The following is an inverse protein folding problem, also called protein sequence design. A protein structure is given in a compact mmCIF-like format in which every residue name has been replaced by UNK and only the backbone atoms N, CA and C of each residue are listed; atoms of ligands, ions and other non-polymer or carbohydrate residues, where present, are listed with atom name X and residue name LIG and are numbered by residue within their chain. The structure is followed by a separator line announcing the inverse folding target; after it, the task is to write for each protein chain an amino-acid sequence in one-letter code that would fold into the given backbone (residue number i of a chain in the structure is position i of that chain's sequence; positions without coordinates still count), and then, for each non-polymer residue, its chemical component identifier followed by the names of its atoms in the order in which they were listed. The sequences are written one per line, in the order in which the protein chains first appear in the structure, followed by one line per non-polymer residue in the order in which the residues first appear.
data_IF_661984611733
#
_entry.id   IF_661984611733
#
_cell.length_a   1.000
_cell.length_b   1.000
_cell.length_c   1.000
_cell.angle_alpha   90.00
_cell.angle_beta   90.00
_cell.angle_gamma   90.00
#
_symmetry.space_group_name_H-M   'P 1'
#
loop_
_entity.id
_entity.type
_entity.pdbx_description
1 polymer ?
#
# COMPACT_ATOMS: atom_id res chain seq x y z
N UNK A 1 13.04 25.10 4.56
CA UNK A 1 11.98 25.09 4.09
C UNK A 1 11.32 23.96 5.39
N UNK A 2 10.42 24.45 6.50
CA UNK A 2 9.67 23.51 7.29
C UNK A 2 8.73 22.73 6.14
N UNK A 3 9.30 21.15 6.46
CA UNK A 3 8.45 20.11 6.43
C UNK A 3 7.23 20.14 6.35
N UNK A 4 5.91 19.75 5.91
CA UNK A 4 4.70 19.61 6.00
C UNK A 4 4.60 19.18 7.32
N UNK A 5 3.56 19.30 8.29
CA UNK A 5 3.11 18.24 9.34
C UNK A 5 3.01 17.23 8.26
N UNK A 6 3.18 15.72 8.86
CA UNK A 6 2.88 14.25 8.02
C UNK A 6 1.54 13.66 7.83
N UNK A 7 0.45 14.35 8.55
CA UNK A 7 -0.94 14.55 8.77
C UNK A 7 -1.10 15.38 7.01
N UNK A 8 -0.67 16.17 6.66
CA UNK A 8 -0.77 17.07 5.75
C UNK A 8 -0.17 16.13 4.46
N UNK A 9 1.07 15.85 4.57
CA UNK A 9 1.48 15.07 3.14
C UNK A 9 0.64 13.92 3.01
N UNK A 10 0.19 13.38 3.84
CA UNK A 10 -0.86 11.68 4.27
C UNK A 10 -1.81 12.14 2.92
N UNK A 11 -2.05 13.66 3.68
CA UNK A 11 -3.65 14.33 2.83
C UNK A 11 -3.34 14.73 1.53
N UNK A 12 -2.42 15.08 1.57
CA UNK A 12 -1.76 15.35 0.22
C UNK A 12 -1.70 14.68 -0.96
N UNK A 13 -1.54 13.30 -0.63
CA UNK A 13 -0.94 12.26 -1.43
C UNK A 13 -2.40 11.26 -1.70
N UNK A 14 -3.42 11.15 -0.62
CA UNK A 14 -4.87 10.71 -1.16
C UNK A 14 -5.58 12.14 -2.03
N UNK A 15 -5.28 13.40 -1.70
CA UNK A 15 -6.36 14.36 -3.03
C UNK A 15 -5.51 14.05 -4.21
N UNK A 16 -4.18 14.04 -3.88
CA UNK A 16 -3.66 13.59 -5.24
C UNK A 16 -4.38 12.84 -6.17
N UNK A 17 -4.73 11.71 -5.20
CA UNK A 17 -4.98 10.45 -6.16
C UNK A 17 -5.96 10.29 -6.67
N UNK A 18 -7.28 11.39 -5.83
CA UNK A 18 -8.47 11.23 -6.09
C UNK A 18 -8.66 12.33 -7.47
N UNK A 19 -7.57 13.27 -7.10
CA UNK A 19 -7.67 14.32 -8.27
C UNK A 19 -7.40 13.55 -9.69
N UNK A 20 -6.37 13.01 -9.53
CA UNK A 20 -6.08 11.85 -11.08
C UNK A 20 -7.12 10.85 -11.71
N UNK A 21 -7.86 10.32 -10.49
CA UNK A 21 -9.01 9.48 -10.96
C UNK A 21 -9.76 10.26 -11.63
N UNK A 22 -10.66 11.63 -11.17
CA UNK A 22 -11.33 12.19 -11.57
C UNK A 22 -10.77 12.63 -12.81
N UNK A 23 -9.77 13.60 -13.44
CA UNK A 23 -8.79 14.17 -14.42
C UNK A 23 -9.15 13.17 -15.29
N UNK A 24 -8.85 11.95 -15.14
CA UNK A 24 -8.98 10.72 -16.29
C UNK A 24 -10.18 10.60 -16.64
N UNK A 25 -11.17 10.58 -16.17
CA UNK A 25 -12.84 10.69 -16.66
C UNK A 25 -12.98 12.52 -17.34
N UNK A 26 -12.53 13.28 -16.67
CA UNK A 26 -13.10 14.43 -17.33
C UNK A 26 -12.05 14.36 -18.44
N UNK A 27 -10.79 14.08 -18.40
CA UNK A 27 -9.91 14.47 -19.79
C UNK A 27 -10.64 13.46 -20.72
N UNK A 28 -11.15 12.15 -20.76
CA UNK A 28 -11.77 11.22 -21.57
C UNK A 28 -12.62 11.96 -22.27
N UNK A 29 -13.62 12.21 -21.79
CA UNK A 29 -15.09 12.98 -21.92
C UNK A 29 -14.67 14.36 -22.70
N UNK A 30 -13.82 15.08 -22.22
CA UNK A 30 -13.14 16.49 -22.76
C UNK A 30 -12.99 16.12 -24.19
N UNK A 31 -11.50 15.15 -24.48
CA UNK A 31 -11.36 14.95 -25.68
C UNK A 31 -11.91 14.14 -26.72
N UNK A 32 -13.03 13.59 -26.10
CA UNK A 32 -14.25 13.13 -27.08
C UNK A 32 -15.33 13.72 -27.17
N UNK A 33 -15.14 15.32 -26.75
CA UNK A 33 -16.36 16.66 -27.08
C UNK A 33 -17.82 16.04 -26.33
N UNK A 34 -17.88 15.30 -25.28
CA UNK A 34 -18.73 14.96 -24.25
C UNK A 34 -18.77 16.13 -23.37
N UNK A 35 -20.26 16.67 -23.01
CA UNK A 35 -20.61 17.67 -22.55
C UNK A 35 -20.06 17.20 -20.66
N UNK A 36 -19.45 17.80 -20.30
CA UNK A 36 -19.28 18.09 -18.57
C UNK A 36 -19.62 19.02 -17.68
N UNK A 37 -20.82 18.94 -16.60
CA UNK A 37 -20.82 20.42 -16.22
C UNK A 37 -20.73 20.93 -14.99
N UNK A 38 -19.41 19.48 -14.32
CA UNK A 38 -19.18 19.50 -13.06
C UNK A 38 -17.46 18.88 -12.93
N UNK A 39 -16.83 19.39 -12.22
CA UNK A 39 -15.54 18.75 -11.79
C UNK A 39 -15.10 19.12 -10.17
N UNK A 40 -15.44 18.34 -9.68
CA UNK A 40 -15.22 18.58 -7.93
C UNK A 40 -14.65 17.72 -7.35
N UNK A 41 -13.62 18.56 -6.80
CA UNK A 41 -12.70 17.88 -5.47
C UNK A 41 -13.11 18.10 -4.06
N UNK A 42 -13.57 17.53 -3.42
CA UNK A 42 -13.64 16.74 -2.06
C UNK A 42 -15.46 16.55 -2.32
N UNK A 43 -15.97 16.37 -0.87
CA UNK A 43 -17.29 16.37 -0.66
C UNK A 43 -17.95 17.10 0.54
N UNK A 44 -19.40 17.45 0.75
CA UNK A 44 -19.77 19.06 1.65
C UNK A 44 -19.81 20.25 0.60
N UNK A 45 -19.82 21.01 1.59
CA UNK A 45 -20.23 22.22 1.33
C UNK A 45 -19.61 22.99 0.49
N UNK A 46 -19.74 23.59 -0.65
CA UNK A 46 -18.66 24.26 -1.50
C UNK A 46 -18.20 25.88 -1.18
N UNK A 47 -16.73 25.16 -0.80
CA UNK A 47 -15.54 26.63 -0.83
C UNK A 47 -15.25 27.44 -1.42
N UNK A 48 -14.97 27.38 -2.30
CA UNK A 48 -14.70 27.79 -3.26
C UNK A 48 -15.05 27.37 -4.96
N UNK A 49 -15.83 28.12 -5.73
CA UNK A 49 -16.31 27.73 -7.35
C UNK A 49 -16.04 28.64 -8.37
N UNK A 50 -15.37 27.70 -9.49
CA UNK A 50 -15.48 28.82 -10.86
C UNK A 50 -15.53 28.05 -11.86
N UNK A 51 -16.38 29.00 -12.67
CA UNK A 51 -17.06 28.55 -14.27
C UNK A 51 -16.13 29.01 -15.25
N UNK A 52 -15.56 27.62 -16.00
CA UNK A 52 -15.12 27.99 -16.86
C UNK A 52 -15.03 26.47 -18.43
N UNK A 53 -15.81 27.75 -19.32
CA UNK A 53 -15.93 26.78 -20.37
C UNK A 53 -17.31 25.89 -20.26
N UNK A 54 -18.06 26.03 -19.67
CA UNK A 54 -19.74 25.76 -19.27
C UNK A 54 -19.12 24.07 -18.45
N UNK A 55 -18.03 24.14 -17.95
CA UNK A 55 -17.69 23.01 -16.36
C UNK A 55 -17.69 24.32 -14.81
N UNK A 56 -18.22 24.00 -13.97
CA UNK A 56 -18.60 24.57 -13.03
C UNK A 56 -17.18 23.27 -12.34
N UNK A 57 -16.02 24.25 -12.12
CA UNK A 57 -15.06 23.76 -10.98
C UNK A 57 -15.37 24.12 -9.93
N UNK A 58 -14.92 22.73 -9.00
CA UNK A 58 -15.54 23.51 -7.40
C UNK A 58 -14.46 22.43 -6.36
N UNK A 59 -13.96 23.36 -5.33
CA UNK A 59 -13.15 22.77 -4.04
C UNK A 59 -14.60 23.06 -2.87
N UNK A 60 -14.51 21.50 -2.42
CA UNK A 60 -15.32 21.34 -1.07
C UNK A 60 -14.95 21.17 0.06
N UNK A 61 -15.38 21.45 1.25
CA UNK A 61 -14.55 21.08 2.62
C UNK A 61 -14.14 19.57 2.87
N UNK A 62 -15.01 18.88 2.60
CA UNK A 62 -14.22 17.48 2.72
C UNK A 62 -13.23 17.04 1.73
N UNK A 63 -11.81 16.83 1.64
CA UNK A 63 -11.17 16.43 0.64
C UNK A 63 -10.74 14.87 0.78
N UNK A 64 -12.14 14.13 0.99
CA UNK A 64 -12.34 12.55 1.27
C UNK A 64 -13.04 12.25 -0.51
N UNK A 65 -12.53 12.74 -1.68
CA UNK A 65 -12.99 12.11 -2.47
C UNK A 65 -13.44 13.41 -3.55
N UNK A 66 -14.08 12.97 -4.90
CA UNK A 66 -14.50 13.85 -5.82
C UNK A 66 -15.35 13.27 -6.81
N UNK A 67 -15.84 14.10 -7.82
CA UNK A 67 -16.72 13.54 -9.08
C UNK A 67 -16.79 14.49 -10.39
N UNK A 68 -16.47 14.08 -11.42
CA UNK A 68 -16.91 14.36 -12.64
C UNK A 68 -18.86 14.43 -12.87
N UNK A 69 -19.36 15.48 -13.11
CA UNK A 69 -20.60 15.97 -12.82
C UNK A 69 -21.10 15.52 -14.66
N UNK A 70 -22.35 14.91 -15.38
CA UNK A 70 -22.44 14.88 -16.71
C UNK A 70 -23.82 15.40 -16.38
N UNK A 71 -24.00 16.22 -17.32
CA UNK A 71 -25.39 17.08 -17.72
C UNK A 71 -26.64 16.21 -18.27
N UNK A 72 -26.57 14.87 -18.19
CA UNK A 72 -27.28 13.66 -18.60
C UNK A 72 -28.67 13.61 -18.36
N UNK A 73 -28.80 14.20 -16.63
CA UNK A 73 -30.29 14.15 -15.85
C UNK A 73 -30.76 15.30 -15.32
N UNK A 74 -30.03 16.33 -15.52
CA UNK A 74 -30.07 17.72 -14.82
C UNK A 74 -31.32 18.40 -15.80
N UNK A 75 -32.24 18.04 -14.75
CA UNK A 75 -33.42 18.97 -15.38
C UNK A 75 -33.33 20.33 -15.54
N UNK A 76 -32.47 21.07 -15.18
CA UNK A 76 -32.12 22.29 -14.79
C UNK A 76 -31.11 22.83 -16.01
N UNK A 77 -31.12 21.39 -16.94
CA UNK A 77 -29.64 21.95 -18.12
C UNK A 77 -30.62 22.56 -19.75
N UNK A 78 -29.72 23.76 -20.17
CA UNK A 78 -30.27 23.93 -21.22
C UNK A 78 -29.81 22.86 -22.55
N UNK A 79 -29.20 21.51 -22.18
CA UNK A 79 -29.00 21.09 -23.32
C UNK A 79 -29.84 19.93 -23.59
N UNK A 80 -30.28 19.62 -24.78
CA UNK A 80 -31.43 18.99 -25.48
C UNK A 80 -31.08 17.73 -25.05
N UNK A 81 -32.43 16.80 -24.54
CA UNK A 81 -32.53 15.27 -23.94
C UNK A 81 -31.64 14.71 -25.27
N UNK A 82 -31.95 14.54 -26.63
CA UNK A 82 -31.61 13.88 -27.71
C UNK A 82 -29.48 14.15 -28.13
N UNK A 83 -29.12 15.00 -27.15
CA UNK A 83 -27.96 15.63 -28.21
C UNK A 83 -26.62 14.25 -28.21
N UNK A 84 -26.59 14.35 -28.91
CA UNK A 84 -25.42 13.25 -29.73
C UNK A 84 -24.22 13.30 -28.39
N UNK A 85 -23.99 14.47 -27.73
CA UNK A 85 -22.46 14.56 -27.11
C UNK A 85 -23.20 14.33 -25.27
N UNK A 86 -24.10 14.04 -24.95
CA UNK A 86 -24.63 14.11 -23.72
C UNK A 86 -23.80 11.83 -23.64
N UNK A 87 -23.75 11.68 -22.45
CA UNK A 87 -23.11 10.79 -22.46
C UNK A 87 -23.55 9.55 -22.38
N UNK A 88 -24.59 9.34 -21.71
CA UNK A 88 -25.59 8.56 -22.14
C UNK A 88 -26.20 8.43 -23.28
N UNK A 89 -25.98 9.22 -24.63
CA UNK A 89 -26.40 9.09 -26.12
C UNK A 89 -24.89 8.08 -26.75
N UNK A 90 -23.70 8.71 -26.13
CA UNK A 90 -22.62 8.46 -26.78
C UNK A 90 -23.08 6.87 -26.91
N UNK A 91 -22.22 6.21 -28.29
CA UNK A 91 -21.87 4.87 -28.44
C UNK A 91 -21.28 3.94 -27.50
N UNK A 92 -21.77 2.58 -27.25
CA UNK A 92 -20.87 1.95 -26.40
C UNK A 92 -19.44 1.81 -25.86
N UNK A 93 -18.45 2.22 -26.66
CA UNK A 93 -17.43 1.70 -26.45
C UNK A 93 -16.87 3.50 -26.08
N UNK A 94 -17.20 4.53 -26.61
CA UNK A 94 -17.23 6.00 -26.29
C UNK A 94 -17.14 6.28 -24.75
N UNK A 95 -18.54 5.26 -24.25
CA UNK A 95 -18.66 5.18 -22.79
C UNK A 95 -18.09 4.34 -21.94
N UNK A 96 -17.44 3.22 -22.10
CA UNK A 96 -16.78 2.62 -21.65
C UNK A 96 -15.05 3.23 -21.57
N UNK A 97 -14.92 3.92 -22.60
CA UNK A 97 -13.86 4.62 -22.17
C UNK A 97 -13.81 5.79 -21.45
N UNK A 98 -14.61 6.50 -21.37
CA UNK A 98 -15.03 7.63 -20.58
C UNK A 98 -14.96 7.26 -18.51
N UNK A 99 -15.62 5.94 -19.06
CA UNK A 99 -16.19 5.07 -17.58
C UNK A 99 -15.15 4.48 -17.12
N UNK A 100 -13.89 3.56 -17.52
CA UNK A 100 -12.87 3.40 -17.17
C UNK A 100 -11.55 4.35 -17.36
N UNK A 101 -11.59 5.53 -17.87
CA UNK A 101 -10.45 6.03 -17.73
C UNK A 101 -10.12 6.43 -16.33
N UNK A 102 -10.58 6.74 -15.50
CA UNK A 102 -10.25 7.28 -14.03
C UNK A 102 -9.45 6.08 -13.21
N UNK A 103 -10.32 4.67 -13.83
CA UNK A 103 -9.02 3.38 -13.13
C UNK A 103 -7.94 3.50 -13.73
N UNK A 104 -8.04 3.71 -15.28
CA UNK A 104 -6.45 3.67 -16.19
C UNK A 104 -5.60 4.67 -15.42
N UNK A 105 -6.35 6.06 -15.20
CA UNK A 105 -5.21 7.05 -14.57
C UNK A 105 -4.43 6.71 -13.06
N UNK A 106 -5.70 6.24 -12.68
CA UNK A 106 -5.01 5.84 -11.34
C UNK A 106 -3.32 4.50 -11.48
N UNK A 107 -3.70 3.96 -12.51
CA UNK A 107 -2.88 2.69 -12.73
C UNK A 107 -1.68 3.10 -13.62
N UNK A 108 -1.68 4.37 -14.02
CA UNK A 108 -0.76 4.90 -14.77
C UNK A 108 -0.67 5.83 -13.89
N UNK A 109 -0.71 6.42 -12.78
CA UNK A 109 -0.10 7.17 -11.96
C UNK A 109 0.60 6.78 -10.79
N UNK A 110 -0.20 5.55 -10.61
CA UNK A 110 0.80 4.27 -9.30
C UNK A 110 2.44 4.30 -10.14
N UNK A 111 2.27 3.95 -11.29
CA UNK A 111 3.81 3.36 -12.46
C UNK A 111 4.49 4.41 -12.23
N UNK A 112 3.55 5.52 -12.67
CA UNK A 112 4.51 7.49 -12.77
C UNK A 112 5.26 7.31 -11.24
N UNK A 113 4.48 7.06 -10.10
CA UNK A 113 4.84 7.11 -8.74
C UNK A 113 6.18 6.29 -8.29
N UNK A 114 6.20 4.93 -8.57
CA UNK A 114 7.09 4.05 -8.73
C UNK A 114 8.54 4.21 -9.58
N UNK A 115 8.11 5.16 -11.03
CA UNK A 115 8.86 5.16 -11.66
C UNK A 115 9.59 6.82 -10.75
N UNK A 116 9.06 7.64 -10.38
CA UNK A 116 9.97 8.73 -9.84
C UNK A 116 10.57 8.17 -8.97
N UNK A 117 9.88 7.59 -8.23
CA UNK A 117 10.97 6.86 -7.40
C UNK A 117 12.20 6.19 -7.39
N UNK A 118 12.27 5.22 -8.59
CA UNK A 118 13.44 4.84 -8.77
C UNK A 118 14.58 5.99 -9.62
N UNK A 119 14.08 7.00 -9.93
CA UNK A 119 14.57 7.84 -10.78
C UNK A 119 15.44 8.52 -9.56
N UNK A 120 14.43 9.07 -8.65
CA UNK A 120 15.34 10.50 -7.05
C UNK A 120 15.94 9.23 -6.06
N UNK A 121 15.06 7.93 -5.89
CA UNK A 121 15.41 7.48 -4.80
C UNK A 121 16.79 6.38 -5.43
N UNK A 122 16.45 6.22 -6.90
CA UNK A 122 17.48 4.56 -7.12
C UNK A 122 16.95 3.64 -6.76
N UNK A 123 17.50 2.67 -7.65
CA UNK A 123 17.44 1.28 -7.38
C UNK A 123 17.58 0.36 -6.22
N UNK A 124 16.87 -0.35 -5.17
CA UNK A 124 17.42 -0.96 -4.60
C UNK A 124 18.14 -1.88 -4.86
N UNK A 125 19.14 -2.39 -4.86
CA UNK A 125 20.32 -3.58 -5.56
C UNK A 125 20.49 -4.32 -4.20
N UNK A 126 20.19 -5.42 -3.81
CA UNK A 126 21.02 -6.61 -2.89
C UNK A 126 22.13 -6.69 -3.44
N UNK A 127 22.99 -5.99 -2.25
CA UNK A 127 24.64 -6.78 -2.88
C UNK A 127 24.89 -7.60 -1.91
N UNK A 128 25.12 -9.18 -2.23
CA UNK A 128 25.39 -9.80 -2.01
C UNK A 128 26.60 -10.02 -1.37
N UNK A 129 26.98 -10.30 -0.34
CA UNK A 129 28.29 -10.71 0.41
C UNK A 129 28.55 -12.23 0.74
N UNK A 130 29.88 -12.30 1.01
CA UNK A 130 30.24 -13.34 1.48
C UNK A 130 29.77 -13.96 2.98
N UNK A 131 29.49 -15.12 3.16
CA UNK A 131 29.14 -15.71 4.57
C UNK A 131 27.59 -15.70 4.64
N UNK A 132 27.05 -15.78 6.28
CA UNK A 132 25.55 -15.95 6.79
C UNK A 132 25.49 -15.05 7.79
N UNK A 133 24.93 -14.07 8.19
CA UNK A 133 24.84 -12.82 8.91
C UNK A 133 23.93 -13.55 9.76
N UNK A 134 24.58 -13.59 11.08
CA UNK A 134 24.05 -13.73 12.59
C UNK A 134 23.44 -12.19 13.22
N UNK A 135 22.16 -12.04 13.23
CA UNK A 135 21.20 -11.31 13.36
C UNK A 135 20.99 -11.28 15.08
N UNK A 136 20.65 -12.46 15.43
CA UNK A 136 20.41 -12.87 17.22
C UNK A 136 21.13 -14.09 17.52
N UNK A 137 21.85 -14.14 18.32
CA UNK A 137 22.26 -15.33 19.28
C UNK A 137 21.32 -15.80 20.32
N UNK A 138 20.88 -16.84 20.71
CA UNK A 138 20.16 -16.73 21.67
C UNK A 138 20.99 -16.96 23.09
N UNK A 139 20.67 -17.07 24.32
CA UNK A 139 21.02 -16.98 25.62
C UNK A 139 21.30 -18.40 25.59
N UNK A 140 22.70 -18.86 26.57
CA UNK A 140 23.16 -19.99 26.71
C UNK A 140 23.02 -20.87 26.01
N UNK A 141 22.69 -20.68 24.51
CA UNK A 141 23.05 -21.36 23.18
C UNK A 141 24.36 -21.76 22.99
N UNK A 142 24.77 -22.96 22.65
CA UNK A 142 26.13 -23.64 22.18
C UNK A 142 27.35 -22.32 21.23
N UNK A 143 26.52 -21.27 20.82
CA UNK A 143 26.90 -20.39 19.67
C UNK A 143 27.50 -19.55 20.79
N UNK A 144 26.52 -19.20 21.73
CA UNK A 144 26.72 -17.68 22.73
C UNK A 144 28.10 -18.68 23.70
N UNK A 145 27.93 -19.66 24.22
CA UNK A 145 29.38 -20.36 24.89
C UNK A 145 30.51 -20.21 23.62
N UNK A 146 30.31 -20.35 22.35
CA UNK A 146 31.74 -20.50 22.23
C UNK A 146 32.22 -19.06 21.44
N UNK A 147 31.87 -18.29 21.90
CA UNK A 147 31.36 -16.22 21.59
C UNK A 147 31.12 -15.93 20.79
N UNK A 148 30.62 -16.96 19.72
CA UNK A 148 29.45 -16.07 18.40
C UNK A 148 28.39 -14.66 19.20
N UNK A 149 28.92 -13.55 18.53
CA UNK A 149 27.82 -12.68 18.57
C UNK A 149 26.55 -12.17 17.51
N UNK A 150 25.54 -11.18 17.95
CA UNK A 150 24.70 -10.88 17.18
C UNK A 150 25.98 -9.99 16.33
N UNK A 151 25.73 -9.88 14.82
CA UNK A 151 26.11 -8.97 13.55
C UNK A 151 27.63 -9.55 13.52
N UNK A 152 28.04 -10.73 13.84
CA UNK A 152 29.00 -11.88 13.42
C UNK A 152 28.48 -12.24 12.03
N UNK A 153 29.82 -12.36 11.00
CA UNK A 153 29.13 -13.17 9.66
C UNK A 153 30.23 -14.63 9.46
N UNK A 154 29.16 -15.81 9.37
CA UNK A 154 29.89 -16.66 9.07
C UNK A 154 30.42 -17.49 7.98
N UNK A 155 31.93 -16.62 7.78
CA UNK A 155 32.48 -16.76 6.10
C UNK A 155 32.75 -18.50 5.83
N UNK A 156 32.75 -19.23 6.79
CA UNK A 156 33.13 -20.70 6.20
C UNK A 156 32.69 -21.57 7.69
N UNK A 157 32.64 -22.67 7.27
CA UNK A 157 32.56 -24.15 8.02
C UNK A 157 33.76 -25.32 7.79
N UNK A 158 34.14 -25.63 8.81
CA UNK A 158 35.24 -26.55 8.91
C UNK A 158 36.23 -26.62 7.89
N UNK A 159 36.86 -25.55 7.43
CA UNK A 159 37.92 -25.12 6.49
C UNK A 159 37.33 -24.45 5.13
N UNK A 160 35.97 -24.41 4.53
CA UNK A 160 35.05 -24.70 3.62
C UNK A 160 34.77 -23.24 3.39
N UNK A 161 35.20 -22.47 2.47
CA UNK A 161 34.55 -21.36 2.16
C UNK A 161 33.56 -20.93 1.73
N UNK A 162 32.39 -20.44 2.52
CA UNK A 162 30.88 -20.46 2.03
C UNK A 162 30.72 -19.31 1.12
N UNK A 163 29.85 -20.10 -0.36
CA UNK A 163 29.93 -19.20 -1.69
C UNK A 163 29.41 -17.67 -1.63
N UNK A 164 29.59 -16.72 -2.54
CA UNK A 164 29.40 -15.17 -1.97
C UNK A 164 27.64 -15.00 -2.37
N UNK A 165 27.29 -16.14 -2.88
CA UNK A 165 25.75 -15.82 -3.64
C UNK A 165 24.96 -17.62 -3.63
N UNK A 166 24.18 -17.23 -3.24
CA UNK A 166 22.82 -18.68 -3.73
C UNK A 166 21.77 -18.59 -2.37
N UNK A 167 20.85 -19.17 -2.17
CA UNK A 167 19.57 -19.25 -1.60
C UNK A 167 19.76 -20.60 -1.03
N UNK A 168 21.40 -21.26 -1.15
CA UNK A 168 22.01 -22.56 -0.05
C UNK A 168 23.22 -22.13 0.48
N UNK A 169 23.28 -20.76 0.67
CA UNK A 169 24.23 -20.83 1.67
C UNK A 169 24.12 -20.62 2.86
N UNK A 170 22.49 -20.61 3.70
CA UNK A 170 21.88 -20.64 5.19
C UNK A 170 22.22 -22.39 5.17
N UNK A 171 21.32 -23.03 3.98
CA UNK A 171 20.87 -24.33 3.99
C UNK A 171 22.24 -25.13 4.13
N UNK A 172 23.65 -24.93 3.49
CA UNK A 172 24.54 -25.59 3.53
C UNK A 172 25.09 -25.49 4.74
N UNK A 173 25.19 -24.46 5.83
CA UNK A 173 25.74 -23.95 7.09
C UNK A 173 25.32 -25.10 8.03
N UNK A 174 23.29 -24.60 7.89
CA UNK A 174 22.42 -25.13 8.72
C UNK A 174 22.73 -27.25 8.59
N UNK A 175 22.90 -27.54 7.24
CA UNK A 175 23.16 -28.93 6.90
C UNK A 175 24.40 -29.50 7.49
N UNK A 176 25.37 -28.87 7.91
CA UNK A 176 26.64 -29.49 8.22
C UNK A 176 26.90 -28.95 10.06
N UNK A 177 26.06 -28.18 10.88
CA UNK A 177 25.25 -27.84 12.26
C UNK A 177 24.77 -29.54 12.49
N UNK A 178 23.53 -29.20 11.50
CA UNK A 178 22.65 -30.46 12.11
C UNK A 178 23.41 -32.29 12.10
N UNK A 179 24.61 -32.15 10.84
CA UNK A 179 25.29 -33.36 11.03
C UNK A 179 26.19 -34.29 11.81
N UNK A 180 26.69 -32.63 12.58
CA UNK A 180 27.62 -32.69 13.63
C UNK A 180 27.25 -32.16 15.12
N UNK A 181 26.02 -33.20 15.94
CA UNK A 181 25.67 -33.08 17.13
C UNK A 181 26.58 -33.65 18.19
N UNK A 182 27.26 -32.40 19.13
CA UNK A 182 27.74 -32.82 19.95
C UNK A 182 29.35 -33.06 20.01
N UNK A 183 29.87 -32.82 18.03
CA UNK A 183 31.40 -32.38 17.13
C UNK A 183 31.68 -31.22 17.60
N UNK A 184 33.03 -30.53 17.37
CA UNK A 184 33.11 -29.23 17.02
C UNK A 184 33.07 -29.18 15.87
N UNK A 185 32.23 -27.81 15.68
CA UNK A 185 32.64 -27.49 14.03
C UNK A 185 33.61 -26.25 14.00
N UNK A 186 34.28 -26.29 13.27
CA UNK A 186 35.30 -24.65 13.26
C UNK A 186 34.58 -23.42 12.15
N UNK A 187 34.36 -22.53 13.00
CA UNK A 187 33.44 -21.30 12.25
C UNK A 187 34.31 -20.59 11.99
N UNK A 188 34.50 -19.93 10.80
CA UNK A 188 35.10 -18.79 10.48
C UNK A 188 34.36 -17.58 10.48
N UNK A 189 34.59 -16.57 11.34
CA UNK A 189 33.36 -15.80 11.37
C UNK A 189 34.16 -14.09 10.87
N UNK A 190 33.48 -13.29 10.31
CA UNK A 190 34.28 -11.99 10.66
C UNK A 190 33.28 -10.93 11.72
N UNK A 191 34.04 -10.82 11.89
CA UNK A 191 33.63 -9.67 12.73
C UNK A 191 33.69 -8.20 13.33
N UNK A 192 33.45 -6.95 12.20
CA UNK A 192 34.03 -6.11 11.88
C UNK A 192 35.09 -6.23 10.66
N UNK A 193 36.48 -6.12 11.07
CA UNK A 193 37.32 -5.98 10.48
C UNK A 193 38.50 -7.16 11.06
N UNK A 194 38.09 -8.20 11.43
CA UNK A 194 38.30 -9.00 11.90
C UNK A 194 37.95 -10.53 11.57
N UNK A 195 38.61 -11.79 11.17
CA UNK A 195 38.88 -12.49 10.46
C UNK A 195 38.85 -13.59 11.82
N UNK A 196 37.88 -14.11 12.84
CA UNK A 196 38.09 -14.84 13.66
C UNK A 196 37.62 -16.46 13.71
N UNK A 197 38.25 -17.42 14.01
CA UNK A 197 38.42 -18.54 13.81
C UNK A 197 37.66 -19.39 15.34
N UNK A 198 36.25 -20.11 15.34
CA UNK A 198 35.49 -20.27 16.91
C UNK A 198 35.12 -21.72 16.33
N UNK A 199 35.76 -22.72 17.33
CA UNK A 199 35.00 -23.99 17.56
C UNK A 199 33.68 -23.92 18.30
N UNK A 200 32.62 -24.19 17.44
CA UNK A 200 31.44 -24.44 18.25
C UNK A 200 30.97 -26.05 18.68
N UNK A 201 30.48 -26.11 19.26
CA UNK A 201 30.54 -27.74 19.84
C UNK A 201 28.50 -27.59 19.62
N UNK A 202 28.22 -27.78 18.75
CA UNK A 202 26.32 -27.79 18.19
C UNK A 202 25.70 -28.59 19.44
N UNK A 203 24.80 -28.17 20.39
CA UNK A 203 23.98 -28.68 20.97
C UNK A 203 22.97 -29.70 20.37
N UNK A 204 22.80 -31.00 21.13
CA UNK A 204 22.14 -32.27 20.40
C UNK A 204 20.31 -32.13 20.76
N UNK A 205 19.82 -31.90 19.85
CA UNK A 205 17.78 -31.54 19.90
C UNK A 205 17.48 -32.75 19.88
N UNK A 206 16.14 -32.84 20.18
CA UNK A 206 15.34 -33.72 20.78
C UNK A 206 15.22 -34.59 19.14
N UNK A 207 15.47 -34.52 18.26
CA UNK A 207 15.40 -35.03 16.79
C UNK A 207 16.56 -35.49 16.62
N UNK A 208 18.05 -35.50 17.53
CA UNK A 208 19.02 -36.03 17.35
C UNK A 208 19.67 -35.11 16.09
N UNK A 209 19.16 -33.62 15.93
CA UNK A 209 20.10 -32.68 15.33
C UNK A 209 21.17 -32.13 15.69
N UNK A 210 22.30 -31.67 15.40
CA UNK A 210 23.00 -30.50 15.93
C UNK A 210 22.15 -29.17 15.90
N UNK A 211 22.33 -28.39 16.98
CA UNK A 211 21.97 -26.93 17.21
C UNK A 211 22.91 -25.83 18.07
N UNK A 212 22.88 -24.49 17.26
CA UNK A 212 24.23 -23.88 17.64
C UNK A 212 23.35 -22.63 18.24
N UNK A 213 22.05 -22.32 18.06
CA UNK A 213 20.69 -21.32 18.56
C UNK A 213 21.42 -20.22 18.39
N UNK A 214 21.46 -20.05 17.03
CA UNK A 214 21.66 -18.71 16.45
C UNK A 214 20.40 -18.38 15.00
N UNK A 215 19.62 -16.78 14.67
CA UNK A 215 19.27 -16.97 13.54
C UNK A 215 20.15 -16.82 12.63
N UNK A 216 19.88 -17.40 11.66
CA UNK A 216 20.91 -17.14 10.45
C UNK A 216 19.80 -16.12 8.99
N UNK A 217 20.84 -15.33 8.56
CA UNK A 217 20.05 -14.56 7.25
C UNK A 217 21.14 -14.87 6.33
N UNK A 218 20.83 -14.33 4.96
CA UNK A 218 21.67 -14.14 4.16
C UNK A 218 22.45 -13.05 3.91
N UNK A 219 24.00 -13.18 3.77
CA UNK A 219 24.69 -11.64 4.04
C UNK A 219 24.43 -11.27 2.91
N UNK A 220 22.96 -9.72 2.63
CA UNK A 220 23.20 -8.83 1.88
C UNK A 220 22.83 -7.45 2.23
N UNK A 221 23.54 -6.97 1.58
CA UNK A 221 22.88 -5.04 2.07
C UNK A 221 22.42 -4.47 0.62
N UNK A 222 20.81 -4.16 0.98
CA UNK A 222 20.73 -3.04 0.21
C UNK A 222 20.72 -2.01 -0.01
N UNK A 223 21.64 -1.38 -0.81
CA UNK A 223 22.50 -0.42 -1.30
C UNK A 223 21.14 0.59 -2.45
N UNK A 224 21.44 1.48 -2.21
CA UNK A 224 20.58 1.90 -3.19
C UNK A 224 21.45 3.07 -4.38
N UNK A 225 21.37 2.31 -5.89
CA UNK A 225 22.10 2.56 -7.15
C UNK A 225 21.33 3.40 -8.03
N UNK A 226 22.18 4.01 -8.78
CA UNK A 226 21.19 4.60 -9.62
C UNK A 226 21.18 3.96 -10.58
N UNK A 227 20.10 4.22 -11.40
CA UNK A 227 19.84 3.24 -12.42
C UNK A 227 21.39 3.67 -13.96
N UNK A 228 21.69 2.49 -14.30
CA UNK A 228 23.06 2.77 -15.39
C UNK A 228 22.16 3.43 -16.71
N UNK A 229 20.73 3.06 -16.89
CA UNK A 229 20.33 3.24 -17.57
C UNK A 229 18.87 3.29 -18.01
N UNK A 230 18.12 4.06 -18.73
CA UNK A 230 16.47 4.30 -18.56
C UNK A 230 15.79 3.07 -18.63
N UNK A 231 16.02 1.99 -19.37
CA UNK A 231 15.44 0.67 -19.89
C UNK A 231 15.55 -0.16 -18.60
N UNK A 232 16.73 0.03 -17.70
CA UNK A 232 17.01 -1.04 -16.85
C UNK A 232 15.71 -0.30 -15.27
N UNK A 233 15.63 1.27 -15.11
CA UNK A 233 14.72 2.12 -14.24
C UNK A 233 13.26 1.31 -14.54
N UNK A 234 13.38 1.71 -16.71
CA UNK A 234 11.79 0.85 -16.98
C UNK A 234 11.15 -0.98 -15.99
N UNK A 235 12.31 -1.06 -16.50
CA UNK A 235 12.47 -2.70 -16.26
C UNK A 235 12.30 -3.06 -14.54
N UNK A 236 12.79 -2.19 -14.02
CA UNK A 236 12.55 -2.27 -12.20
C UNK A 236 10.94 -2.44 -12.13
N UNK A 237 10.52 -0.31 -12.30
CA UNK A 237 9.39 -0.12 -12.36
C UNK A 237 8.42 -1.40 -12.83
N UNK A 238 8.55 -2.14 -13.59
CA UNK A 238 7.86 -2.66 -14.52
C UNK A 238 7.42 -3.55 -13.51
N UNK A 239 8.71 -4.92 -12.46
CA UNK A 239 8.67 -5.55 -11.94
C UNK A 239 8.04 -5.18 -10.75
N UNK A 240 8.39 -3.86 -10.49
CA UNK A 240 7.45 -3.58 -8.95
C UNK A 240 6.42 -3.35 -8.96
N UNK A 241 5.51 -2.82 -10.02
CA UNK A 241 3.96 -2.32 -10.20
C UNK A 241 3.95 -3.81 -10.22
N UNK A 242 3.98 -4.60 -10.96
CA UNK A 242 3.14 -6.10 -11.24
C UNK A 242 3.63 -7.01 -9.67
N UNK A 243 4.62 -6.81 -9.58
CA UNK A 243 4.74 -7.43 -7.94
C UNK A 243 3.48 -6.55 -7.06
N UNK A 244 3.46 -5.07 -6.62
CA UNK A 244 2.63 -4.74 -5.56
C UNK A 244 1.29 -4.71 -6.36
N UNK A 245 0.95 -5.27 -7.73
CA UNK A 245 -0.33 -5.24 -8.18
C UNK A 245 -0.39 -7.01 -7.62
N UNK A 246 -0.05 -7.51 -7.67
CA UNK A 246 -0.44 -8.74 -7.29
C UNK A 246 -0.21 -9.06 -5.94
N UNK A 247 0.10 -8.58 -5.09
CA UNK A 247 0.34 -8.46 -4.01
C UNK A 247 -1.30 -7.53 -3.07
N UNK A 248 -1.65 -6.63 -3.99
CA UNK A 248 -3.06 -5.94 -3.98
C UNK A 248 -3.75 -7.56 -4.06
N UNK A 249 -3.73 -7.68 -5.21
CA UNK A 249 -4.88 -8.75 -5.78
C UNK A 249 -5.11 -10.15 -4.81
N UNK A 250 -4.12 -10.33 -4.01
CA UNK A 250 -3.76 -11.28 -3.22
C UNK A 250 -4.45 -10.98 -2.26
N UNK A 251 -4.04 -9.82 -1.54
CA UNK A 251 -4.83 -9.06 -0.19
C UNK A 251 -6.69 -9.18 -0.44
N UNK A 252 -6.93 -8.63 -1.71
CA UNK A 252 -8.11 -8.76 -1.61
C UNK A 252 -8.93 -10.25 -1.93
N UNK A 253 -8.09 -11.49 -2.35
CA UNK A 253 -8.49 -12.48 -2.40
C UNK A 253 -8.25 -12.79 -0.78
N UNK A 254 -7.54 -13.10 -0.09
CA UNK A 254 -7.68 -13.32 1.25
C UNK A 254 -8.67 -12.49 2.02
N UNK A 255 -8.95 -11.52 1.54
CA UNK A 255 -10.10 -10.58 2.51
C UNK A 255 -11.79 -10.98 1.92
N UNK A 256 -11.48 -11.53 0.74
CA UNK A 256 -12.64 -12.40 0.55
C UNK A 256 -12.94 -13.81 0.93
N UNK A 257 -12.08 -14.53 0.95
CA UNK A 257 -12.10 -15.93 1.61
C UNK A 257 -12.40 -15.84 2.74
N UNK A 258 -11.38 -14.90 3.96
CA UNK A 258 -11.77 -14.56 4.99
C UNK A 258 -12.92 -13.34 5.64
N UNK A 259 -13.97 -13.11 4.76
CA UNK A 259 -14.10 -11.94 5.19
C UNK A 259 -14.57 -11.86 6.57
N UNK A 260 -14.81 -13.08 7.33
CA UNK A 260 -15.62 -12.52 8.86
C UNK A 260 -14.11 -12.29 9.90
N UNK A 261 -12.76 -12.49 9.46
CA UNK A 261 -11.89 -12.23 9.68
C UNK A 261 -11.06 -11.01 9.55
N UNK A 262 -11.49 -10.24 8.32
CA UNK A 262 -10.66 -9.02 7.41
C UNK A 262 -11.78 -8.05 7.85
N UNK A 263 -12.72 -8.21 7.89
CA UNK A 263 -13.78 -6.80 7.60
C UNK A 263 -13.43 -5.83 8.99
N UNK A 264 -13.75 -6.37 10.14
CA UNK A 264 -13.16 -5.61 11.19
C UNK A 264 -11.54 -5.05 11.17
N UNK A 265 -10.83 -5.28 10.18
CA UNK A 265 -9.78 -4.78 9.80
C UNK A 265 -9.44 -3.80 8.60
N UNK A 266 -10.66 -3.66 7.94
CA UNK A 266 -10.45 -2.99 6.70
C UNK A 266 -10.89 -0.90 6.89
N UNK A 267 -9.43 -0.63 7.04
CA UNK A 267 -9.04 0.95 7.28
C UNK A 267 -9.89 1.57 6.41
N UNK A 268 -10.70 2.57 7.04
CA UNK A 268 -11.38 4.03 6.93
C UNK A 268 -10.60 4.98 6.48
N UNK A 269 -11.11 5.83 6.11
CA UNK A 269 -10.63 6.83 5.33
C UNK A 269 -9.30 7.89 6.17
N UNK A 270 -10.00 7.60 7.23
CA UNK A 270 -8.85 8.43 8.43
C UNK A 270 -8.15 7.73 9.27
N UNK A 271 -8.14 6.37 8.95
CA UNK A 271 -7.33 5.47 9.00
C UNK A 271 -6.05 5.06 7.97
N UNK A 272 -6.36 5.33 6.79
CA UNK A 272 -5.52 5.59 5.79
C UNK A 272 -4.67 6.81 5.97
N UNK A 273 -5.02 7.89 6.29
CA UNK A 273 -4.78 9.29 6.66
C UNK A 273 -3.63 8.90 7.43
N UNK A 274 -3.88 8.43 9.16
CA UNK A 274 -2.92 8.00 9.98
C UNK A 274 -2.21 7.11 9.52
N UNK A 275 -2.20 5.96 9.04
CA UNK A 275 -1.25 5.35 8.62
C UNK A 275 -0.13 5.94 7.31
N UNK A 276 -0.58 6.68 6.50
CA UNK A 276 0.40 7.57 5.77
C UNK A 276 1.18 8.92 6.12
N UNK A 277 0.56 9.20 7.38
CA UNK A 277 1.43 10.49 8.52
C UNK A 277 2.57 9.78 9.15
N UNK A 278 2.02 8.24 9.80
CA UNK A 278 3.40 7.18 10.34
C UNK A 278 4.04 7.04 9.24
N UNK A 279 3.90 6.51 7.75
CA UNK A 279 4.97 6.31 6.83
C UNK A 279 5.63 7.70 6.23
N UNK A 280 4.67 9.12 6.42
CA UNK A 280 5.31 10.44 6.11
C UNK A 280 6.59 10.76 7.21
N UNK A 281 6.30 10.12 8.40
CA UNK A 281 7.14 10.54 9.74
C UNK A 281 8.79 9.88 8.97
N UNK A 282 8.42 8.03 8.66
CA UNK A 282 8.86 7.61 9.01
C UNK A 282 10.47 7.28 7.66
N UNK A 283 9.55 7.13 6.62
CA UNK A 283 10.37 7.17 5.20
C UNK A 283 9.55 7.67 4.04
N UNK A 284 10.42 8.34 3.53
CA UNK A 284 10.44 8.79 1.89
C UNK A 284 9.82 7.72 0.98
N UNK A 285 10.79 7.08 0.77
CA UNK A 285 10.45 6.24 0.26
C UNK A 285 9.10 4.94 0.20
N UNK A 286 8.71 4.81 1.47
CA UNK A 286 7.99 4.43 1.81
C UNK A 286 6.43 5.63 2.12
N UNK A 287 6.74 6.35 1.37
CA UNK A 287 5.60 7.62 1.09
C UNK A 287 5.03 7.34 -0.56
N UNK A 288 5.93 7.14 -1.60
CA UNK A 288 5.98 6.59 -2.51
C UNK A 288 5.50 5.24 -2.60
N UNK A 289 5.78 4.27 -1.79
CA UNK A 289 5.83 2.83 -1.78
C UNK A 289 3.87 2.77 -1.19
N UNK A 290 3.51 3.60 -0.58
CA UNK A 290 2.03 3.79 -0.08
C UNK A 290 1.28 4.14 -1.08
N UNK A 291 1.58 5.80 -1.48
CA UNK A 291 0.80 6.10 -2.41
C UNK A 291 0.80 5.44 -3.94
N UNK A 292 1.86 4.57 -4.65
CA UNK A 292 1.37 3.42 -5.40
C UNK A 292 0.70 2.45 -5.57
N UNK A 293 0.63 1.81 -4.05
CA UNK A 293 -0.13 0.76 -3.54
C UNK A 293 -1.73 1.63 -2.99
N UNK A 294 -2.14 2.70 -2.76
CA UNK A 294 -3.29 2.98 -2.34
C UNK A 294 -4.03 3.21 -3.71
N UNK A 295 -2.79 3.69 -4.92
CA UNK A 295 -3.29 3.91 -6.76
C UNK A 295 -3.80 2.80 -7.01
N UNK A 296 -3.07 1.77 -6.56
CA UNK A 296 -3.36 0.17 -7.72
C UNK A 296 -4.33 -0.27 -6.93
N UNK A 297 -4.55 -0.66 -5.20
CA UNK A 297 -6.01 -0.53 -5.08
C UNK A 297 -7.12 0.59 -5.24
N UNK A 298 -6.99 1.64 -4.99
CA UNK A 298 -8.29 2.32 -5.47
C UNK A 298 -9.01 2.02 -7.71
N UNK A 299 -7.70 2.05 -7.94
CA UNK A 299 -7.76 1.19 -9.11
C UNK A 299 -9.08 -0.54 -9.01
N UNK A 300 -8.20 -1.48 -8.57
CA UNK A 300 -8.59 -2.69 -8.31
C UNK A 300 -9.75 -2.41 -7.48
N UNK A 301 -10.14 -2.07 -6.82
CA UNK A 301 -11.62 -1.52 -5.88
C UNK A 301 -12.41 -1.20 -7.19
N UNK A 302 -12.14 -0.38 -8.12
CA UNK A 302 -13.44 0.69 -9.12
C UNK A 302 -12.95 0.04 -9.74
N UNK A 303 -12.75 -1.37 -10.49
CA UNK A 303 -12.92 -2.03 -11.41
C UNK A 303 -13.80 -3.22 -11.22
N UNK A 304 -13.99 -3.49 -9.81
CA UNK A 304 -15.09 -4.67 -9.36
C UNK A 304 -16.30 -3.98 -9.99
N UNK A 305 -17.63 -5.08 -10.29
CA UNK A 305 -18.97 -5.06 -10.30
C UNK A 305 -20.04 -4.52 -9.54
N UNK A 306 -19.46 -3.57 -8.71
CA UNK A 306 -19.95 -3.01 -7.36
C UNK A 306 -20.89 -2.20 -7.54
N UNK A 307 -22.32 -1.97 -7.26
CA UNK A 307 -22.83 -0.68 -7.21
C UNK A 307 -21.88 0.19 -6.86
N UNK A 308 -22.35 1.64 -6.36
CA UNK A 308 -21.59 2.98 -6.29
C UNK A 308 -20.29 3.40 -6.98
N UNK A 309 -19.35 2.24 -7.78
CA UNK A 309 -18.46 1.81 -8.08
C UNK A 309 -18.14 2.24 -9.89
N UNK A 310 -16.95 2.82 -10.52
CA UNK A 310 -16.81 2.78 -11.96
C UNK A 310 -17.49 1.70 -12.84
N UNK A 311 -16.81 0.44 -12.02
CA UNK A 311 -16.90 -1.09 -12.60
C UNK A 311 -18.13 -1.67 -12.14
N UNK A 312 -19.00 -0.92 -11.34
CA UNK A 312 -20.43 -1.26 -11.96
C UNK A 312 -21.48 -0.53 -12.89
N UNK A 313 -20.82 0.42 -13.18
CA UNK A 313 -21.35 1.10 -14.39
C UNK A 313 -20.90 0.27 -15.36
N UNK A 314 -19.63 0.15 -15.39
CA UNK A 314 -18.87 -0.19 -16.55
C UNK A 314 -19.54 -2.24 -17.13
N UNK A 315 -20.00 -2.12 -15.75
CA UNK A 315 -20.53 -3.74 -15.21
C UNK A 315 -22.25 -3.38 -16.52
N UNK A 316 -22.61 -2.77 -15.97
CA UNK A 316 -24.11 -2.37 -16.65
C UNK A 316 -24.21 -2.18 -18.14
N UNK A 317 -22.88 -1.26 -18.64
CA UNK A 317 -22.33 -0.79 -19.54
C UNK A 317 -22.34 -2.45 -20.54
N UNK A 318 -21.63 -3.33 -20.23
CA UNK A 318 -21.48 -4.85 -20.85
C UNK A 318 -22.38 -5.54 -20.94
N UNK A 319 -23.49 -5.73 -19.71
CA UNK A 319 -24.84 -6.17 -19.82
C UNK A 319 -25.58 -5.50 -21.44
N UNK A 320 -25.31 -4.36 -21.34
CA UNK A 320 -26.31 -3.19 -22.60
C UNK A 320 -25.80 -3.80 -23.97
N UNK A 321 -24.35 -3.93 -23.88
CA UNK A 321 -23.42 -4.19 -25.24
C UNK A 321 -23.87 -5.73 -25.50
N UNK A 322 -24.11 -6.65 -24.55
CA UNK A 322 -24.62 -8.13 -24.77
C UNK A 322 -26.06 -7.83 -24.92
N UNK A 323 -26.73 -7.33 -24.60
CA UNK A 323 -28.61 -7.23 -25.18
C UNK A 323 -28.24 -6.60 -26.45
N UNK A 324 -27.55 -5.99 -27.06
CA UNK A 324 -27.28 -6.20 -28.37
C UNK A 324 -27.84 -3.76 -28.38
N UNK A 325 -27.35 -3.71 -27.29
CA UNK A 325 -27.44 -2.28 -27.28
C UNK A 325 -28.74 -1.41 -26.83
N UNK A 326 -29.53 -2.57 -26.16
CA UNK A 326 -30.78 -2.25 -25.85
C UNK A 326 -30.61 -1.27 -24.19
N UNK A 327 -30.83 -0.31 -24.04
CA UNK A 327 -30.04 0.83 -22.80
C UNK A 327 -31.20 0.17 -21.58
N UNK A 328 -30.52 -0.27 -20.87
CA UNK A 328 -31.02 -0.40 -19.22
C UNK A 328 -31.71 0.91 -18.95
N UNK A 329 -33.25 0.50 -18.22
CA UNK A 329 -34.14 2.10 -18.11
C UNK A 329 -33.32 2.45 -17.23
N UNK A 330 -32.89 3.80 -16.77
CA UNK A 330 -32.14 4.53 -15.93
C UNK A 330 -32.63 4.76 -14.63
N UNK A 331 -34.13 4.35 -14.31
CA UNK A 331 -34.66 4.42 -13.02
C UNK A 331 -34.14 2.81 -12.07
N UNK A 332 -33.87 1.91 -13.12
CA UNK A 332 -32.77 0.41 -12.63
C UNK A 332 -31.79 0.77 -12.70
N UNK A 333 -30.95 1.50 -13.33
CA UNK A 333 -29.46 1.57 -13.20
C UNK A 333 -29.67 2.91 -12.22
N UNK A 334 -30.00 3.57 -11.17
CA UNK A 334 -30.13 4.50 -10.59
C UNK A 334 -30.44 3.81 -9.17
N UNK A 335 -31.34 2.72 -9.06
CA UNK A 335 -31.87 1.83 -8.21
C UNK A 335 -30.50 0.85 -7.92
N UNK A 336 -30.11 0.25 -9.03
CA UNK A 336 -28.70 -0.48 -8.42
C UNK A 336 -27.53 0.01 -8.23
N UNK A 337 -27.14 1.51 -8.67
CA UNK A 337 -26.05 2.05 -8.15
C UNK A 337 -26.73 3.10 -6.57
N UNK A 338 -27.94 3.01 -6.20
CA UNK A 338 -28.00 3.77 -5.37
C UNK A 338 -28.10 2.35 -4.13
N UNK A 339 -28.72 1.20 -4.10
CA UNK A 339 -28.40 0.18 -3.51
C UNK A 339 -27.39 -0.17 -2.76
N UNK A 340 -25.99 0.20 -3.81
CA UNK A 340 -24.44 0.27 -3.13
C UNK A 340 -24.07 0.89 -2.25
N UNK A 341 -24.61 2.18 -2.27
CA UNK A 341 -24.14 3.09 -1.50
C UNK A 341 -25.24 2.78 -0.07
N UNK A 342 -26.45 2.22 -0.27
CA UNK A 342 -27.37 2.23 0.99
C UNK A 342 -26.75 1.15 1.72
N UNK A 343 -26.25 0.03 0.91
CA UNK A 343 -25.38 -1.12 1.89
C UNK A 343 -24.27 -1.01 2.59
N UNK A 344 -23.41 0.25 2.33
CA UNK A 344 -22.33 0.56 2.54
C UNK A 344 -22.71 1.70 3.57
N UNK A 345 -23.84 2.29 3.88
CA UNK A 345 -24.28 3.25 4.76
C UNK A 345 -25.04 2.11 6.04
N UNK A 346 -25.48 1.52 5.43
CA UNK A 346 -26.39 0.56 6.47
C UNK A 346 -24.56 -0.45 7.33
N UNK A 347 -23.92 -0.62 6.86
CA UNK A 347 -22.61 -1.50 7.11
C UNK A 347 -22.49 -0.41 8.67
N UNK A 348 -21.76 0.63 7.65
CA UNK A 348 -21.08 1.76 8.24
C UNK A 348 -21.97 2.30 9.79
N UNK A 349 -23.09 2.55 9.72
CA UNK A 349 -24.38 2.82 10.52
C UNK A 349 -24.06 1.22 11.57
N UNK A 350 -24.64 0.38 11.40
CA UNK A 350 -23.97 -1.37 12.19
C UNK A 350 -22.68 -1.10 12.96
N UNK A 351 -21.57 -0.75 12.04
CA UNK A 351 -20.38 -0.57 13.15
C UNK A 351 -20.35 0.31 14.11
N UNK A 352 -20.81 1.64 13.93
CA UNK A 352 -20.76 2.52 14.61
C UNK A 352 -21.70 2.05 15.89
N UNK A 353 -22.90 1.51 15.60
CA UNK A 353 -24.00 1.27 16.73
C UNK A 353 -23.24 -0.05 17.47
N UNK A 354 -22.94 -1.05 16.66
CA UNK A 354 -22.28 -2.48 17.33
C UNK A 354 -20.86 -1.75 18.16
N UNK A 355 -20.45 -0.21 18.00
CA UNK A 355 -19.13 -0.29 18.59
C UNK A 355 -19.07 0.82 19.82
N UNK A 356 -20.19 1.01 20.06
CA UNK A 356 -20.89 1.92 20.47
C UNK A 356 -20.25 3.17 20.83
N UNK A 357 -19.28 3.79 20.31
CA UNK A 357 -18.85 5.14 19.77
C UNK A 357 -19.24 5.98 18.87
N UNK A 358 -20.18 6.60 19.26
CA UNK A 358 -20.82 7.71 18.66
C UNK A 358 -19.84 9.48 19.26
N UNK A 359 -18.78 8.95 19.95
CA UNK A 359 -18.42 10.03 20.31
C UNK A 359 -16.81 10.07 20.02
N UNK A 360 -16.38 8.98 19.51
CA UNK A 360 -14.67 8.97 19.28
C UNK A 360 -14.66 9.61 17.50
N UNK A 361 -15.63 9.49 16.80
CA UNK A 361 -15.10 9.86 15.09
C UNK A 361 -15.43 11.25 15.23
N UNK A 362 -15.58 11.81 16.39
CA UNK A 362 -15.48 13.59 16.03
C UNK A 362 -14.69 13.91 17.26
N UNK A 363 -14.34 12.64 18.03
CA UNK A 363 -13.01 13.40 18.87
C UNK A 363 -11.82 13.20 19.11
N UNK A 364 -11.31 12.39 17.70
CA UNK A 364 -9.96 12.17 17.36
C UNK A 364 -9.18 13.88 16.97
N UNK A 365 -9.91 14.08 15.58
CA UNK A 365 -9.62 15.44 15.52
C UNK A 365 -9.88 16.22 16.22
N UNK A 366 -10.22 16.61 16.97
CA UNK A 366 -10.81 17.80 18.12
C UNK A 366 -9.08 17.38 19.21
N UNK A 367 -8.77 16.21 19.42
CA UNK A 367 -8.01 16.08 20.82
C UNK A 367 -6.40 16.11 19.84
N UNK A 368 -6.20 15.48 18.54
CA UNK A 368 -5.34 16.12 18.12
C UNK A 368 -4.83 17.86 17.72
N UNK A 369 -5.69 18.58 17.75
CA UNK A 369 -6.16 19.84 17.86
C UNK A 369 -5.78 20.18 19.47
N UNK A 370 -6.24 19.46 20.33
CA UNK A 370 -6.16 20.07 21.89
C UNK A 370 -4.39 19.39 22.43
N UNK A 371 -4.08 18.45 21.87
CA UNK A 371 -2.72 17.89 21.84
C UNK A 371 -1.39 19.35 21.12
N UNK A 372 -1.59 19.63 19.97
CA UNK A 372 -1.53 20.90 19.42
C UNK A 372 -1.17 22.39 20.14
N UNK A 373 -1.61 22.26 21.14
CA UNK A 373 -1.80 23.85 22.14
C UNK A 373 -0.93 23.25 23.21
N UNK A 374 -0.72 21.99 23.80
CA UNK A 374 0.09 21.73 24.66
C UNK A 374 1.25 21.39 24.94
N UNK A 375 2.35 21.55 23.24
CA UNK A 375 3.42 21.35 23.14
C UNK A 375 4.25 22.00 23.53
N UNK A 376 4.63 22.30 25.01
CA UNK A 376 5.82 23.46 25.84
C UNK A 376 5.68 22.28 27.18
N UNK A 377 6.84 21.54 27.14
CA UNK A 377 7.42 20.87 28.00
C UNK A 377 6.51 19.45 28.09
N UNK A 378 6.83 18.24 28.45
CA UNK A 378 8.62 17.83 28.61
C UNK A 378 9.26 16.73 28.13
N UNK A 379 10.08 16.31 28.29
CA UNK A 379 11.51 15.06 27.84
C UNK A 379 10.95 14.25 28.49
N UNK A 380 10.70 13.23 27.49
CA UNK A 380 10.69 11.82 27.81
C UNK A 380 11.84 11.31 26.48
N UNK A 381 12.79 10.52 27.28
CA UNK A 381 14.64 10.12 26.11
C UNK A 381 13.29 8.61 25.43
N UNK A 382 14.12 8.61 24.65
CA UNK A 382 13.52 7.33 23.70
C UNK A 382 14.26 6.01 23.87
N UNK A 383 13.35 4.87 24.26
CA UNK A 383 13.96 3.60 24.30
C UNK A 383 13.81 2.93 22.83
N UNK A 384 15.25 2.34 22.53
CA UNK A 384 15.35 1.90 20.98
C UNK A 384 14.59 0.90 20.89
N UNK A 385 13.68 0.32 19.82
CA UNK A 385 13.46 -1.11 19.62
C UNK A 385 13.45 -1.20 17.53
N UNK A 386 14.08 -1.71 17.38
CA UNK A 386 13.72 -2.74 15.99
C UNK A 386 13.38 -2.24 15.03
N UNK A 387 15.17 -1.74 13.99
CA UNK A 387 15.22 -2.85 13.05
C UNK A 387 13.94 -2.87 12.01
N UNK A 388 14.23 -2.77 10.64
CA UNK A 388 13.58 -2.40 9.72
C UNK A 388 13.78 -3.52 8.75
N UNK A 389 12.28 -3.96 8.57
CA UNK A 389 12.12 -4.96 7.33
C UNK A 389 10.68 -4.62 6.47
N UNK A 390 10.66 -3.61 5.19
CA UNK A 390 9.58 -3.36 4.68
C UNK A 390 8.49 -4.13 4.08
N UNK A 391 9.30 -5.64 4.18
CA UNK A 391 8.28 -6.54 3.79
C UNK A 391 7.56 -7.55 4.77
N UNK A 392 7.67 -6.97 6.06
CA UNK A 392 6.58 -7.55 6.86
C UNK A 392 5.42 -6.07 7.29
N UNK A 393 6.16 -5.40 6.30
CA UNK A 393 5.06 -4.08 7.39
C UNK A 393 4.08 -4.04 6.72
N UNK A 394 3.46 -4.66 5.58
CA UNK A 394 2.28 -4.86 5.07
C UNK A 394 1.06 -5.47 5.54
N UNK A 395 1.93 -6.71 6.87
CA UNK A 395 1.25 -7.19 7.18
C UNK A 395 0.51 -7.15 8.57
N UNK A 396 1.53 -6.16 9.72
CA UNK A 396 1.02 -5.14 10.60
C UNK A 396 -0.26 -4.22 10.51
N UNK A 397 -1.23 -4.49 9.79
CA UNK A 397 -2.90 -3.52 9.68
C UNK A 397 -3.52 -4.71 11.08
N UNK A 398 -2.76 -5.51 11.86
CA UNK A 398 -3.51 -6.31 13.19
C UNK A 398 -1.88 -6.39 13.86
N UNK A 399 -1.27 -5.92 15.34
CA UNK A 399 -0.88 -6.07 16.14
C UNK A 399 -0.66 -4.85 17.03
N UNK A 400 -1.30 -4.44 18.19
CA UNK A 400 -1.25 -4.09 18.93
C UNK A 400 -2.63 -3.41 19.80
N UNK A 401 -3.23 -4.90 20.78
CA UNK A 401 -3.91 -4.79 22.09
C UNK A 401 -4.53 -5.64 22.54
N UNK A 402 -3.38 -6.93 23.05
CA UNK A 402 -3.57 -8.01 23.35
C UNK A 402 -2.69 -7.97 24.95
N UNK A 403 -2.26 -7.36 25.45
CA UNK A 403 -1.81 -7.06 26.90
C UNK A 403 -2.42 -5.80 27.83
N UNK A 404 -3.62 -6.36 28.26
CA UNK A 404 -3.93 -6.21 29.46
C UNK A 404 -5.25 -6.66 29.96
N UNK A 405 -5.42 -7.59 30.83
CA UNK A 405 -6.78 -8.13 31.25
C UNK A 405 -6.32 -9.60 32.10
N UNK A 406 -6.38 -9.62 33.08
CA UNK A 406 -6.72 -10.86 34.21
C UNK A 406 -8.17 -10.70 34.03
#
# INVERSE_FOLDING_TARGET
MESLPPVLEASVVLAAIIIVHESGHFLAAHLQGIHVSKFAIGFGPVLAKFNAKNVEYSIRAFPLGGFVGFPDNDPDSEIPVDDVNLLKNRPIFDRVLVISAGVVANVVFAYLIIFAQVVSSGLPVQEAFPGVLVPEVRELSAAARAGVRSGDVILGVDGVLLPKTGPSTVSQLVDVIKKNPGRNVSLRIGRGDQDLEIDVMPDESTDRTGRIGVQLSPNFKISKVRPKNPGEAFSYTWREFWGLTSSVLDSLRQTFQNFSQSASKVSGPVAIIAVGAEVARSSTDGLYQFAAVLNINLAVINVLPLPALDGGSLALLLIEAARGGKKIPQELEQRIMSSGIMVVVLLGCREVIERGRWVVFWKEPFDALELWNLGTSSSVEPESRYGTHIGDFIVCLVEDDLQDGA
#
